data_IF_965324031017
#
_entry.id   IF_965324031017
#
_cell.length_a   1.000
_cell.length_b   1.000
_cell.length_c   1.000
_cell.angle_alpha   90.00
_cell.angle_beta   90.00
_cell.angle_gamma   90.00
#
_symmetry.space_group_name_H-M   'P 1'
#
loop_
_entity.id
_entity.type
_entity.pdbx_description
1 polymer ?
#
# COMPACT_ATOMS: atom_id res chain seq x y z
N UNK A 1 46.38 -28.74 2.40
CA UNK A 1 44.81 -28.62 3.42
C UNK A 1 45.41 -29.91 4.29
N UNK A 2 45.67 -29.53 5.57
CA UNK A 2 45.41 -30.70 6.61
C UNK A 2 43.97 -31.50 6.75
N UNK A 3 44.23 -32.34 7.34
CA UNK A 3 43.37 -33.85 7.37
C UNK A 3 42.08 -32.75 8.50
N UNK A 4 43.03 -32.08 9.44
CA UNK A 4 41.79 -31.40 10.37
C UNK A 4 40.96 -30.08 9.74
N UNK A 5 41.33 -29.43 8.44
CA UNK A 5 41.05 -28.27 8.09
C UNK A 5 39.98 -28.98 7.15
N UNK A 6 39.76 -30.02 6.52
CA UNK A 6 38.76 -30.89 6.07
C UNK A 6 37.93 -31.00 6.64
N UNK A 7 37.90 -31.74 8.01
CA UNK A 7 36.76 -32.23 9.47
C UNK A 7 35.89 -30.55 9.57
N UNK A 8 36.61 -29.77 10.18
CA UNK A 8 36.25 -28.57 10.04
C UNK A 8 35.32 -27.98 9.22
N UNK A 9 35.49 -28.06 7.99
CA UNK A 9 34.75 -27.66 6.85
C UNK A 9 33.97 -28.38 6.60
N UNK A 10 33.89 -30.07 6.75
CA UNK A 10 32.54 -30.57 7.01
C UNK A 10 31.38 -30.38 7.67
N UNK A 11 31.68 -29.75 9.41
CA UNK A 11 30.81 -29.82 9.98
C UNK A 11 30.41 -28.24 9.99
N UNK A 12 31.17 -27.05 9.35
CA UNK A 12 30.70 -25.86 9.17
C UNK A 12 29.37 -25.87 8.13
N UNK A 13 29.92 -26.71 6.81
CA UNK A 13 28.78 -27.06 5.58
C UNK A 13 27.75 -27.62 6.23
N UNK A 14 27.68 -28.46 7.08
CA UNK A 14 26.27 -29.61 8.35
C UNK A 14 25.95 -28.68 8.81
N UNK A 15 26.40 -27.48 9.24
CA UNK A 15 25.86 -26.28 10.47
C UNK A 15 25.01 -25.33 9.48
N UNK A 16 25.63 -24.80 8.43
CA UNK A 16 25.23 -23.73 7.42
C UNK A 16 23.88 -24.45 6.88
N UNK A 17 23.55 -25.89 6.96
CA UNK A 17 22.42 -26.44 5.99
C UNK A 17 21.16 -27.02 6.81
N UNK A 18 21.48 -26.72 8.26
CA UNK A 18 20.55 -26.42 9.04
C UNK A 18 20.20 -25.23 9.58
N UNK A 19 21.01 -24.15 9.87
CA UNK A 19 21.13 -23.19 10.02
C UNK A 19 20.53 -22.18 8.93
N UNK A 20 20.77 -22.71 7.66
CA UNK A 20 19.75 -21.74 6.32
C UNK A 20 18.19 -21.73 6.64
N UNK A 21 17.95 -23.33 6.52
CA UNK A 21 16.25 -22.99 6.52
C UNK A 21 16.04 -22.92 8.03
N UNK A 22 16.13 -22.92 8.58
CA UNK A 22 15.87 -22.53 9.92
C UNK A 22 15.69 -21.14 10.39
N UNK A 23 16.50 -20.30 9.54
CA UNK A 23 16.11 -18.66 9.19
C UNK A 23 15.74 -18.50 8.83
N UNK A 24 15.41 -19.32 7.61
CA UNK A 24 14.20 -18.87 6.70
C UNK A 24 12.97 -19.62 7.14
N UNK A 25 12.73 -20.09 8.01
CA UNK A 25 11.50 -20.51 8.36
C UNK A 25 10.89 -19.13 9.68
N UNK A 26 11.79 -18.78 10.45
CA UNK A 26 11.71 -17.62 11.22
C UNK A 26 11.80 -16.31 10.45
N UNK A 27 12.26 -16.16 9.20
CA UNK A 27 12.41 -15.09 8.39
C UNK A 27 10.48 -15.00 7.73
N UNK A 28 10.14 -15.99 7.42
CA UNK A 28 9.06 -16.06 6.56
C UNK A 28 7.66 -15.56 7.28
N UNK A 29 7.85 -16.61 8.85
CA UNK A 29 6.71 -16.03 10.03
C UNK A 29 6.86 -14.98 10.14
N UNK A 30 8.04 -13.63 10.66
CA UNK A 30 7.68 -12.22 10.45
C UNK A 30 7.65 -11.75 9.30
N UNK A 31 7.25 -12.58 7.90
CA UNK A 31 6.54 -11.91 6.80
C UNK A 31 5.18 -11.28 6.89
N UNK A 32 4.89 -12.52 7.66
CA UNK A 32 3.37 -13.08 7.46
C UNK A 32 2.40 -11.57 8.41
N UNK A 33 3.55 -11.11 9.09
CA UNK A 33 3.22 -9.86 9.94
C UNK A 33 3.14 -8.52 8.93
N UNK A 34 3.86 -8.63 7.45
CA UNK A 34 3.54 -7.32 6.69
C UNK A 34 2.95 -7.82 5.44
N UNK A 35 2.29 -9.04 5.65
CA UNK A 35 0.97 -9.53 4.96
C UNK A 35 -0.27 -8.05 5.47
N UNK A 36 0.03 -7.18 5.46
CA UNK A 36 -1.21 -6.18 5.33
C UNK A 36 -2.53 -6.43 4.52
N UNK A 37 -3.39 -7.41 5.15
CA UNK A 37 -4.49 -7.78 4.13
C UNK A 37 -4.82 -6.70 3.62
N UNK A 38 -4.92 -6.71 2.74
CA UNK A 38 -5.55 -5.91 1.26
C UNK A 38 -6.89 -7.03 1.43
N UNK A 39 -7.06 -7.24 2.56
CA UNK A 39 -8.47 -7.62 2.59
C UNK A 39 -9.61 -7.31 1.33
N UNK A 40 -9.57 -7.45 0.16
CA UNK A 40 -10.35 -7.46 -1.15
C UNK A 40 -11.71 -8.43 -0.72
N UNK A 41 -12.25 -7.66 0.25
CA UNK A 41 -13.79 -8.17 0.49
C UNK A 41 -14.14 -7.76 -0.38
N UNK A 42 -14.65 -8.33 -1.86
CA UNK A 42 -16.07 -7.88 -2.16
C UNK A 42 -16.95 -8.01 -1.22
N UNK A 43 -17.47 -7.30 -0.31
CA UNK A 43 -18.54 -7.46 0.32
C UNK A 43 -19.44 -6.46 -0.21
N UNK A 44 -19.92 -7.40 -1.06
CA UNK A 44 -21.51 -7.15 -2.00
C UNK A 44 -22.07 -7.65 -0.60
N UNK A 45 -23.16 -5.93 -0.45
CA UNK A 45 -24.25 -6.02 0.78
C UNK A 45 -23.83 -5.02 1.91
N UNK A 46 -23.98 -4.22 2.32
CA UNK A 46 -24.65 -3.75 3.42
C UNK A 46 -24.19 -2.53 3.31
N UNK A 47 -25.17 -1.41 3.56
CA UNK A 47 -25.95 0.13 3.58
C UNK A 47 -24.51 0.77 3.08
N UNK A 48 -25.40 1.26 2.03
CA UNK A 48 -24.59 2.56 0.85
C UNK A 48 -25.45 3.65 2.31
N UNK A 49 -24.02 3.94 2.52
CA UNK A 49 -23.92 5.36 3.90
C UNK A 49 -23.67 6.18 2.20
N UNK A 50 -24.85 7.10 2.15
CA UNK A 50 -24.56 8.18 1.47
C UNK A 50 -23.13 8.84 1.56
N UNK A 51 -22.90 8.80 0.00
CA UNK A 51 -21.06 9.94 0.09
C UNK A 51 -21.30 10.99 0.56
N UNK A 52 -20.69 11.94 0.78
CA UNK A 52 -20.65 13.07 1.16
C UNK A 52 -20.17 13.74 0.02
N UNK A 53 -19.42 13.28 -0.85
CA UNK A 53 -19.18 13.93 -2.10
C UNK A 53 -19.15 12.26 -3.05
N UNK A 54 -19.26 12.63 -4.40
CA UNK A 54 -18.64 11.65 -5.15
C UNK A 54 -17.71 12.47 -6.46
N UNK A 55 -16.39 12.03 -6.94
CA UNK A 55 -15.92 12.31 -7.88
C UNK A 55 -15.29 11.24 -8.82
N UNK A 56 -15.34 11.46 -9.92
CA UNK A 56 -15.19 10.39 -11.01
C UNK A 56 -14.60 10.94 -11.76
N UNK A 57 -13.16 10.21 -12.25
CA UNK A 57 -12.59 10.08 -13.60
C UNK A 57 -12.07 8.87 -14.78
N UNK A 58 -11.28 9.16 -15.93
CA UNK A 58 -11.60 7.57 -16.31
C UNK A 58 -10.39 6.76 -15.60
N UNK A 59 -9.51 6.93 -14.79
CA UNK A 59 -8.96 6.33 -13.46
C UNK A 59 -9.24 6.05 -13.03
N UNK A 60 -9.82 7.10 -12.23
CA UNK A 60 -10.17 7.13 -10.62
C UNK A 60 -11.62 7.52 -10.18
N UNK A 61 -12.37 6.28 -9.24
CA UNK A 61 -13.44 7.18 -8.46
C UNK A 61 -13.52 7.41 -7.28
N UNK A 62 -13.64 8.29 -6.76
CA UNK A 62 -13.29 8.48 -5.16
C UNK A 62 -14.36 9.36 -4.22
N UNK A 63 -14.87 8.37 -3.36
CA UNK A 63 -16.28 8.90 -2.63
C UNK A 63 -15.68 9.34 -1.41
N UNK A 64 -16.29 10.24 -0.68
CA UNK A 64 -16.08 10.76 0.41
C UNK A 64 -17.24 10.87 1.51
N UNK A 65 -17.02 9.97 2.69
CA UNK A 65 -17.53 9.51 3.72
C UNK A 65 -16.90 10.75 4.76
N UNK A 66 -17.85 10.53 5.91
CA UNK A 66 -17.63 11.53 6.95
C UNK A 66 -16.23 10.94 7.59
N UNK A 67 -16.18 9.47 7.98
CA UNK A 67 -14.66 8.88 8.46
C UNK A 67 -13.47 8.62 7.78
N UNK A 68 -14.34 8.18 6.40
CA UNK A 68 -12.98 7.61 5.66
C UNK A 68 -13.34 8.30 3.82
N UNK A 69 -12.36 7.73 2.92
CA UNK A 69 -12.17 8.21 1.87
C UNK A 69 -12.22 6.69 1.25
N UNK A 70 -12.93 6.11 0.74
CA UNK A 70 -12.90 5.31 -1.36
C UNK A 70 -12.13 6.12 -2.36
N UNK A 71 -11.61 5.17 -2.30
CA UNK A 71 -10.84 5.35 -4.31
C UNK A 71 -10.77 4.28 -4.59
N UNK A 72 -11.57 4.17 -5.97
CA UNK A 72 -11.51 3.18 -6.47
C UNK A 72 -11.00 3.29 -7.90
N UNK A 73 -9.76 2.68 -8.18
CA UNK A 73 -8.84 2.58 -8.96
C UNK A 73 -9.46 1.56 -9.94
N UNK A 74 -9.91 2.37 -11.28
CA UNK A 74 -10.72 1.35 -12.10
C UNK A 74 -9.37 0.69 -13.25
N UNK A 75 -8.32 1.06 -13.61
CA UNK A 75 -7.10 0.42 -13.89
C UNK A 75 -6.03 0.37 -13.25
N UNK A 76 -4.87 -0.10 -13.53
CA UNK A 76 -3.54 -0.33 -12.88
C UNK A 76 -3.09 1.24 -13.10
N UNK A 77 -2.40 1.56 -12.62
CA UNK A 77 -1.22 3.14 -12.64
C UNK A 77 0.14 2.32 -13.40
N UNK A 78 0.55 3.38 -14.47
CA UNK A 78 1.66 2.97 -14.92
C UNK A 78 2.98 3.67 -13.83
N UNK A 79 2.73 4.34 -12.97
CA UNK A 79 3.44 4.77 -11.46
C UNK A 79 3.84 3.66 -10.76
N UNK A 80 4.98 3.53 -10.78
CA UNK A 80 5.54 2.87 -9.91
C UNK A 80 4.76 2.82 -7.84
N UNK A 81 4.54 4.28 -7.91
CA UNK A 81 4.93 5.14 -6.65
C UNK A 81 3.45 6.22 -6.55
N UNK A 82 2.15 5.53 -6.58
CA UNK A 82 1.13 6.62 -6.14
C UNK A 82 0.91 6.43 -4.70
N UNK A 83 1.13 7.70 -4.09
CA UNK A 83 0.76 8.36 -3.03
C UNK A 83 -0.67 8.98 -3.03
N UNK A 84 -0.96 8.90 -1.96
CA UNK A 84 -2.29 9.96 -2.21
C UNK A 84 -2.08 10.77 -0.99
N UNK A 85 -2.14 11.85 -1.15
CA UNK A 85 -1.98 13.06 -0.25
C UNK A 85 -3.70 13.86 -0.15
N UNK A 86 -3.58 14.64 1.11
CA UNK A 86 -4.65 15.79 1.49
C UNK A 86 -4.24 17.03 0.71
N UNK A 87 -5.07 18.02 0.62
CA UNK A 87 -4.88 19.23 -0.20
C UNK A 87 -5.65 20.01 0.83
N UNK A 88 -4.69 21.44 0.90
CA UNK A 88 -4.63 22.57 1.75
C UNK A 88 -6.15 23.38 0.08
N UNK A 89 -6.32 24.15 1.09
CA UNK A 89 -7.30 25.46 0.25
C UNK A 89 -6.66 26.33 -1.10
N UNK A 90 -5.04 25.93 -1.03
CA UNK A 90 -4.07 26.22 -2.19
C UNK A 90 -3.99 25.90 -2.77
N UNK A 91 -4.16 24.21 -2.79
CA UNK A 91 -3.93 23.35 -4.02
C UNK A 91 -2.80 22.74 -3.35
N UNK A 92 -2.30 23.01 -2.53
CA UNK A 92 -0.69 22.61 -2.27
C UNK A 92 -0.67 20.69 -1.29
N UNK A 93 0.03 19.79 -1.47
CA UNK A 93 0.38 19.03 -0.87
C UNK A 93 0.24 18.91 0.81
N UNK A 94 -0.45 18.17 1.93
CA UNK A 94 0.02 18.48 3.16
C UNK A 94 0.44 17.27 3.94
N UNK A 95 -0.83 16.24 3.94
CA UNK A 95 -0.49 15.53 4.64
C UNK A 95 -0.34 13.43 3.87
N UNK A 96 0.28 12.64 3.90
CA UNK A 96 0.07 11.80 3.38
C UNK A 96 -1.07 10.92 4.01
N UNK A 97 -2.57 10.44 2.93
CA UNK A 97 -3.32 9.53 3.00
C UNK A 97 -2.78 8.18 3.25
N UNK A 98 -2.04 7.92 2.31
CA UNK A 98 -1.83 5.92 1.91
C UNK A 98 -1.52 5.96 0.44
N UNK A 99 -0.78 4.92 -0.26
CA UNK A 99 -0.68 4.32 -1.18
C UNK A 99 -1.51 3.82 -1.67
N UNK A 100 -1.40 3.85 -3.40
CA UNK A 100 -2.18 2.89 -4.23
C UNK A 100 -1.70 2.18 -5.09
N UNK A 101 -1.70 1.54 -5.95
CA UNK A 101 -0.59 0.78 -6.72
C UNK A 101 -1.68 -0.21 -7.59
N UNK A 102 -2.09 -1.01 -7.74
CA UNK A 102 -2.97 -1.89 -8.49
C UNK A 102 -4.43 -1.10 -8.82
N UNK A 103 -5.20 -1.78 -9.42
CA UNK A 103 -6.94 -1.74 -9.54
C UNK A 103 -7.31 -2.13 -8.69
N UNK A 104 -8.64 -1.37 -7.91
CA UNK A 104 -8.83 -1.84 -6.98
C UNK A 104 -9.64 -0.92 -6.24
N UNK A 105 -10.14 -1.15 -5.03
CA UNK A 105 -10.49 -0.37 -3.74
C UNK A 105 -9.85 -0.27 -2.51
N UNK A 106 -9.81 1.22 -2.78
CA UNK A 106 -8.35 1.25 -1.59
C UNK A 106 -9.87 2.25 -0.18
N UNK A 107 -9.71 2.46 0.61
CA UNK A 107 -10.47 2.23 2.05
C UNK A 107 -9.38 3.58 2.99
N UNK A 108 -9.40 4.65 3.12
CA UNK A 108 -8.40 5.71 4.20
C UNK A 108 -9.29 6.08 4.79
N UNK A 109 -9.18 5.61 6.38
CA UNK A 109 -9.57 6.58 7.35
C UNK A 109 -9.19 8.03 7.34
N UNK A 110 -10.13 8.78 7.41
CA UNK A 110 -9.71 10.70 7.99
C UNK A 110 -10.48 10.97 9.49
N UNK A 111 -9.65 11.88 9.73
CA UNK A 111 -9.72 12.42 11.27
C UNK A 111 -10.78 13.43 10.82
N UNK A 112 -10.10 14.38 10.03
CA UNK A 112 -11.15 15.62 9.22
C UNK A 112 -11.51 15.41 8.14
N UNK A 113 -12.55 16.02 7.49
CA UNK A 113 -12.71 15.97 6.24
C UNK A 113 -11.38 17.24 5.55
N UNK A 114 -11.01 16.70 4.70
CA UNK A 114 -9.97 17.56 3.72
C UNK A 114 -10.51 18.33 2.66
N UNK A 115 -9.90 19.35 1.83
CA UNK A 115 -10.19 20.43 1.25
C UNK A 115 -10.12 19.30 -0.57
N UNK A 116 -9.12 18.59 -0.74
CA UNK A 116 -9.24 17.60 -1.36
C UNK A 116 -8.28 16.56 -1.12
N UNK A 117 -7.81 15.76 -2.45
CA UNK A 117 -6.89 15.24 -2.27
C UNK A 117 -6.25 14.83 -3.62
N UNK A 118 -5.08 14.81 -3.76
CA UNK A 118 -3.67 14.80 -4.82
C UNK A 118 -3.36 13.28 -5.13
N UNK A 119 -3.13 12.53 -6.18
CA UNK A 119 -2.65 11.36 -6.43
C UNK A 119 -1.14 11.93 -6.97
N UNK A 120 -0.31 11.42 -6.30
CA UNK A 120 0.76 12.11 -7.03
C UNK A 120 1.95 10.88 -6.94
N UNK A 121 2.84 10.55 -7.98
CA UNK A 121 4.05 10.01 -8.14
C UNK A 121 5.15 10.51 -7.73
N UNK A 122 5.97 9.68 -6.62
CA UNK A 122 6.56 10.93 -5.75
C UNK A 122 7.76 10.36 -6.48
N UNK A 123 7.93 9.37 -7.23
CA UNK A 123 9.39 8.81 -8.18
C UNK A 123 9.33 10.05 -9.23
N UNK A 124 8.46 10.19 -10.10
CA UNK A 124 8.89 10.93 -11.32
C UNK A 124 8.38 12.35 -10.96
N UNK A 125 7.57 12.71 -9.72
CA UNK A 125 7.96 14.15 -9.15
C UNK A 125 6.32 14.71 -9.95
N UNK A 126 5.49 13.73 -10.56
CA UNK A 126 4.15 14.31 -11.36
C UNK A 126 3.13 14.18 -10.63
N UNK A 127 1.84 15.01 -11.28
CA UNK A 127 0.88 15.07 -9.90
C UNK A 127 -0.11 14.11 -11.48
N UNK A 128 -0.96 13.06 -10.67
CA UNK A 128 -1.63 12.03 -12.01
C UNK A 128 -2.95 12.71 -11.78
N UNK A 129 -3.81 12.66 -10.58
CA UNK A 129 -5.24 13.66 -10.86
C UNK A 129 -5.25 13.87 -9.25
N UNK A 130 -6.15 15.24 -9.70
CA UNK A 130 -6.43 16.04 -8.18
C UNK A 130 -7.91 16.02 -7.91
N UNK A 131 -8.50 15.99 -6.69
CA UNK A 131 -9.85 16.17 -6.84
C UNK A 131 -10.04 17.35 -5.64
N UNK A 132 -10.75 18.11 -5.72
CA UNK A 132 -11.16 19.21 -5.06
C UNK A 132 -13.08 19.43 -4.11
N UNK A 133 -12.96 18.62 -2.61
CA UNK A 133 -14.06 18.68 -2.38
C UNK A 133 -14.88 19.81 -1.55
#
# INVERSE_FOLDING_TARGET
>A
MTSGQRKAHKYIWLLLAIAIPLVMIFAVKDFAVFSSKVTIEATVAGSKKASLKSFENDIVKTAVFESYIEIILKATLKNASSVVYEMDEKGNKTKIIGQITTAGIYEFTINNLPKGIIIYDDLKKVEITKFLF
#
